data_IF_820121784376
#
_entry.id   IF_820121784376
#
_cell.length_a   1.000
_cell.length_b   1.000
_cell.length_c   1.000
_cell.angle_alpha   90.00
_cell.angle_beta   90.00
_cell.angle_gamma   90.00
#
_symmetry.space_group_name_H-M   'P 1'
#
loop_
_entity.id
_entity.type
_entity.pdbx_description
1 polymer ?
#
# COMPACT_ATOMS: atom_id res chain seq x y z
N UNK A 1 0.49 -15.31 -28.15
CA UNK A 1 0.04 -14.29 -28.77
C UNK A 1 0.95 -13.24 -28.64
N UNK A 2 1.19 -12.04 -29.13
CA UNK A 2 2.23 -11.41 -28.36
C UNK A 2 2.04 -9.92 -27.95
N UNK A 3 2.73 -9.36 -27.00
CA UNK A 3 2.01 -8.17 -26.74
C UNK A 3 3.04 -6.99 -26.38
N UNK A 4 2.97 -5.48 -26.03
CA UNK A 4 3.62 -4.45 -25.75
C UNK A 4 4.73 -5.02 -24.99
N UNK A 5 5.78 -4.52 -24.73
CA UNK A 5 6.16 -4.50 -23.65
C UNK A 5 6.09 -3.74 -22.32
N UNK A 6 5.71 -2.39 -22.60
CA UNK A 6 5.08 -1.62 -21.83
C UNK A 6 4.05 -2.32 -20.96
N UNK A 7 3.04 -2.66 -22.13
CA UNK A 7 1.61 -3.37 -21.17
C UNK A 7 2.20 -4.67 -20.57
N UNK A 8 2.62 -5.32 -21.28
CA UNK A 8 3.34 -6.93 -20.26
C UNK A 8 3.58 -6.40 -18.80
N UNK A 9 4.96 -5.17 -18.65
CA UNK A 9 5.58 -5.27 -17.12
C UNK A 9 4.62 -4.34 -16.66
N UNK A 10 2.90 -3.94 -16.52
CA UNK A 10 1.92 -3.53 -15.94
C UNK A 10 1.58 -5.06 -15.67
N UNK A 11 0.68 -5.51 -16.90
CA UNK A 11 0.02 -7.03 -16.47
C UNK A 11 0.57 -7.76 -15.73
N UNK A 12 1.90 -7.94 -15.68
CA UNK A 12 2.57 -9.21 -15.14
C UNK A 12 3.10 -8.69 -13.22
N UNK A 13 2.38 -7.24 -13.21
CA UNK A 13 2.89 -6.49 -11.92
C UNK A 13 4.30 -6.24 -11.89
N UNK A 14 5.23 -5.98 -12.73
CA UNK A 14 6.44 -5.46 -12.56
C UNK A 14 7.34 -4.58 -12.43
N UNK A 15 5.85 -3.52 -13.15
CA UNK A 15 5.47 -2.08 -12.51
C UNK A 15 4.27 -1.63 -12.53
N UNK A 16 4.26 -0.28 -11.58
CA UNK A 16 2.96 -0.30 -11.20
C UNK A 16 2.17 0.77 -12.34
N UNK A 17 3.27 1.35 -13.20
CA UNK A 17 2.38 2.18 -14.39
C UNK A 17 2.59 1.94 -15.77
N UNK A 18 2.40 2.32 -16.96
CA UNK A 18 2.71 2.32 -18.26
C UNK A 18 3.75 3.43 -18.45
N UNK A 19 3.50 4.50 -18.03
CA UNK A 19 4.63 6.00 -17.79
C UNK A 19 5.59 5.48 -17.13
N UNK A 20 6.03 4.45 -16.14
CA UNK A 20 6.77 3.96 -15.36
C UNK A 20 7.69 2.55 -16.31
N UNK A 21 6.67 1.64 -16.85
CA UNK A 21 7.45 0.94 -17.55
C UNK A 21 8.59 1.70 -18.68
N UNK A 22 7.88 2.54 -19.61
CA UNK A 22 7.96 3.49 -20.64
C UNK A 22 9.37 3.86 -20.21
N UNK A 23 9.50 4.64 -19.00
CA UNK A 23 10.80 4.93 -18.23
C UNK A 23 11.81 4.29 -18.25
N UNK A 24 11.83 2.95 -17.48
CA UNK A 24 12.17 1.72 -17.38
C UNK A 24 12.90 1.55 -18.46
N UNK A 25 12.26 0.81 -19.63
CA UNK A 25 12.57 0.40 -20.44
C UNK A 25 13.60 1.53 -21.43
N UNK A 26 13.30 3.10 -21.43
CA UNK A 26 14.29 4.11 -22.04
C UNK A 26 15.73 4.10 -21.39
N UNK A 27 15.50 4.31 -20.22
CA UNK A 27 16.72 3.80 -18.94
C UNK A 27 17.20 2.31 -19.00
N UNK A 28 17.10 1.73 -20.04
CA UNK A 28 17.63 0.28 -20.62
C UNK A 28 17.77 -0.73 -19.41
N UNK A 29 16.18 -0.17 -18.36
CA UNK A 29 16.60 -1.54 -17.14
C UNK A 29 15.43 -2.53 -17.17
N UNK A 30 15.22 -2.87 -18.73
CA UNK A 30 14.11 -3.94 -19.01
C UNK A 30 15.04 -4.96 -19.79
N UNK A 31 14.80 -6.13 -19.62
CA UNK A 31 15.82 -7.70 -19.94
C UNK A 31 14.49 -8.35 -20.65
N UNK A 32 14.92 -9.32 -21.43
CA UNK A 32 14.39 -10.40 -21.89
C UNK A 32 15.47 -11.68 -22.14
N UNK A 33 15.28 -12.30 -20.55
CA UNK A 33 16.54 -13.34 -20.71
C UNK A 33 18.02 -11.98 -20.49
N UNK A 34 19.02 -12.40 -21.70
CA UNK A 34 20.14 -11.50 -21.86
C UNK A 34 19.89 -10.37 -22.43
N UNK A 35 18.96 -10.11 -23.51
CA UNK A 35 18.21 -8.88 -24.45
C UNK A 35 18.21 -7.72 -23.54
N UNK A 36 18.39 -6.85 -24.16
CA UNK A 36 17.77 -5.46 -23.68
C UNK A 36 16.75 -4.85 -24.22
N UNK A 37 15.02 -5.20 -23.80
CA UNK A 37 13.91 -4.83 -24.18
C UNK A 37 14.63 -2.98 -24.59
N UNK A 38 14.37 -2.67 -25.98
CA UNK A 38 15.14 -1.22 -26.60
C UNK A 38 13.45 -0.31 -26.22
N UNK A 39 12.23 -0.89 -26.94
CA UNK A 39 11.42 0.30 -27.27
C UNK A 39 9.93 -0.10 -26.16
N UNK A 40 9.22 0.66 -25.86
CA UNK A 40 8.32 0.31 -25.10
C UNK A 40 6.97 -0.11 -25.58
N UNK A 41 7.27 0.10 -26.83
CA UNK A 41 6.21 -0.57 -28.04
C UNK A 41 6.54 -2.11 -28.77
N UNK A 42 7.69 -2.25 -28.32
CA UNK A 42 8.18 -3.85 -29.13
C UNK A 42 7.46 -5.05 -28.16
N UNK A 43 7.22 -5.76 -29.71
CA UNK A 43 6.47 -7.04 -29.67
C UNK A 43 6.17 -8.42 -28.91
N UNK A 44 6.60 -8.51 -27.81
CA UNK A 44 7.19 -9.61 -26.88
C UNK A 44 6.16 -10.75 -27.10
N UNK A 45 6.50 -12.21 -26.94
CA UNK A 45 5.93 -13.44 -26.56
C UNK A 45 5.26 -13.17 -25.33
N UNK A 46 4.06 -13.40 -25.21
CA UNK A 46 3.26 -13.82 -24.24
C UNK A 46 4.23 -14.37 -22.70
N UNK A 47 4.84 -15.57 -23.29
CA UNK A 47 5.61 -16.26 -22.63
C UNK A 47 6.96 -15.88 -21.93
N UNK A 48 7.46 -14.80 -22.42
CA UNK A 48 8.60 -14.24 -22.29
C UNK A 48 9.19 -13.52 -20.87
N UNK A 49 10.12 -14.49 -20.77
CA UNK A 49 10.65 -13.71 -19.52
C UNK A 49 11.19 -12.48 -19.33
N UNK A 50 10.54 -11.66 -19.18
CA UNK A 50 10.61 -10.35 -18.47
C UNK A 50 11.51 -10.09 -17.20
N UNK A 51 12.77 -9.29 -17.17
CA UNK A 51 13.37 -8.55 -15.58
C UNK A 51 13.24 -7.11 -15.80
N UNK A 52 12.89 -6.55 -14.67
CA UNK A 52 13.52 -5.45 -14.46
C UNK A 52 14.72 -5.18 -13.64
N UNK A 53 16.05 -4.92 -14.02
CA UNK A 53 17.31 -5.05 -13.58
C UNK A 53 17.48 -3.46 -12.98
N UNK A 54 18.20 -3.48 -11.59
CA UNK A 54 18.42 -2.47 -10.86
C UNK A 54 17.65 -1.67 -10.26
N UNK A 55 16.09 -2.37 -9.72
CA UNK A 55 15.10 -2.01 -8.92
C UNK A 55 15.89 -1.60 -8.10
N UNK A 56 15.47 -0.11 -7.24
CA UNK A 56 16.01 0.77 -6.05
C UNK A 56 15.49 -0.62 -4.67
N UNK A 57 14.47 -1.45 -4.69
CA UNK A 57 13.75 -1.88 -4.06
C UNK A 57 13.13 -3.61 -4.39
N UNK A 58 12.93 -4.50 -3.49
CA UNK A 58 12.77 -6.03 -3.85
C UNK A 58 11.19 -6.11 -3.99
N UNK A 59 10.81 -5.12 -4.02
CA UNK A 59 8.70 -5.16 -3.69
C UNK A 59 8.39 -5.08 -4.94
N UNK A 60 7.19 -5.38 -5.32
CA UNK A 60 6.50 -5.13 -6.87
C UNK A 60 6.16 -3.46 -6.75
N UNK A 61 5.56 -3.02 -5.82
CA UNK A 61 6.07 -1.33 -5.83
C UNK A 61 6.83 -0.70 -5.04
N UNK A 62 6.82 0.69 -5.14
CA UNK A 62 8.39 1.89 -4.15
C UNK A 62 7.10 1.85 -2.87
N UNK A 63 6.09 1.48 -2.82
CA UNK A 63 5.12 1.35 -1.86
C UNK A 63 5.09 0.63 -0.38
N UNK A 64 5.86 -0.56 -0.96
CA UNK A 64 6.48 -1.84 0.04
C UNK A 64 7.58 -0.95 0.70
N UNK A 65 8.22 0.20 0.38
CA UNK A 65 9.38 1.03 0.95
C UNK A 65 8.92 1.69 1.99
N UNK A 66 7.64 2.12 2.00
CA UNK A 66 7.22 2.85 3.26
C UNK A 66 6.47 1.86 4.52
N UNK A 67 5.95 0.66 3.49
CA UNK A 67 5.45 -0.47 4.85
C UNK A 67 6.40 -0.80 5.86
N UNK A 68 7.51 -1.10 4.97
CA UNK A 68 8.97 -1.90 5.52
C UNK A 68 9.69 -1.16 6.03
N UNK A 69 9.71 0.52 5.86
CA UNK A 69 10.23 1.31 6.82
C UNK A 69 9.27 1.16 8.35
N UNK A 70 8.04 0.86 8.17
CA UNK A 70 7.04 0.99 9.04
C UNK A 70 7.44 0.01 10.22
N UNK A 71 7.60 -1.09 9.38
CA UNK A 71 7.18 -2.17 10.37
C UNK A 71 8.89 -2.00 11.22
N UNK A 72 9.70 -1.83 10.71
CA UNK A 72 11.01 -1.43 11.03
C UNK A 72 11.05 -0.59 12.17
N UNK A 73 10.19 0.65 11.98
CA UNK A 73 10.09 1.77 12.59
C UNK A 73 9.50 1.65 14.14
N UNK A 74 8.05 0.66 14.08
CA UNK A 74 7.58 0.71 15.11
C UNK A 74 7.45 -0.83 16.03
N UNK A 75 8.48 -1.77 15.39
CA UNK A 75 9.06 -2.92 15.79
C UNK A 75 7.95 -4.48 15.20
N UNK A 76 7.05 -3.78 14.43
CA UNK A 76 5.77 -4.60 14.57
C UNK A 76 5.83 -5.81 13.13
N UNK A 77 5.64 -6.95 14.00
CA UNK A 77 6.05 -8.29 12.79
C UNK A 77 4.49 -8.69 12.01
N UNK A 78 4.07 -8.98 10.93
CA UNK A 78 2.93 -9.92 10.35
C UNK A 78 3.43 -11.18 10.40
N UNK A 79 4.74 -11.80 10.70
CA UNK A 79 4.72 -13.09 11.17
C UNK A 79 3.96 -14.00 11.77
N UNK A 80 3.20 -14.94 11.12
CA UNK A 80 1.63 -15.74 11.25
C UNK A 80 0.61 -14.99 11.56
N UNK A 81 0.53 -13.94 11.10
CA UNK A 81 -0.67 -12.68 11.01
C UNK A 81 -1.56 -13.16 9.63
N UNK A 82 -2.81 -12.91 10.30
CA UNK A 82 -4.10 -12.51 9.21
C UNK A 82 -3.87 -10.79 8.95
N UNK A 83 -3.88 -10.54 7.80
CA UNK A 83 -3.46 -8.96 7.40
C UNK A 83 -4.59 -8.72 6.75
N UNK A 84 -4.92 -7.12 6.99
CA UNK A 84 -5.94 -6.44 6.40
C UNK A 84 -4.94 -5.57 5.17
N UNK A 85 -5.02 -5.42 3.99
CA UNK A 85 -4.57 -4.83 3.33
C UNK A 85 -5.43 -3.52 2.56
N UNK A 86 -5.73 -2.46 3.18
CA UNK A 86 -6.73 -1.13 2.41
C UNK A 86 -6.15 -0.70 1.76
N UNK A 87 -6.66 0.10 0.42
CA UNK A 87 -5.96 0.73 -0.67
C UNK A 87 -4.55 -0.42 -1.13
N UNK A 88 -5.10 -1.79 -1.82
CA UNK A 88 -3.66 -2.65 -1.76
C UNK A 88 -3.02 -2.27 -3.21
N UNK A 89 -3.73 -1.55 -4.46
CA UNK A 89 -3.48 -0.52 -5.68
C UNK A 89 -3.01 -1.80 -6.28
N UNK A 90 -1.46 -1.96 -6.42
CA UNK A 90 -0.53 -3.30 -7.29
C UNK A 90 0.13 -3.77 -5.90
N UNK A 91 -0.15 -3.73 -4.95
CA UNK A 91 0.13 -4.98 -4.10
C UNK A 91 1.78 -4.64 -3.10
N UNK A 92 2.15 -3.42 -3.37
CA UNK A 92 3.34 -3.46 -2.65
C UNK A 92 3.27 -3.49 -0.74
N UNK A 93 2.47 -3.26 -0.35
CA UNK A 93 2.10 -3.32 1.14
C UNK A 93 1.85 -5.09 1.31
N UNK A 94 0.89 -5.60 0.45
CA UNK A 94 0.50 -7.16 0.13
C UNK A 94 2.11 -7.92 0.29
N UNK A 95 2.76 -7.54 -1.09
CA UNK A 95 4.05 -8.03 -0.90
C UNK A 95 4.97 -8.54 0.22
N UNK A 96 5.12 -6.70 0.81
CA UNK A 96 5.95 -6.85 1.73
C UNK A 96 5.56 -7.51 3.27
N UNK A 97 3.94 -7.64 3.85
CA UNK A 97 3.42 -8.28 4.75
C UNK A 97 3.83 -10.23 4.25
N UNK A 98 3.39 -10.56 3.07
CA UNK A 98 3.93 -12.18 2.43
C UNK A 98 5.35 -12.38 3.15
N UNK A 99 5.79 -11.28 1.99
CA UNK A 99 7.64 -11.86 2.39
C UNK A 99 7.94 -11.43 3.85
N UNK A 100 7.69 -10.53 4.55
CA UNK A 100 7.88 -10.92 6.37
C UNK A 100 6.87 -12.04 7.51
N UNK A 101 6.18 -12.58 6.38
CA UNK A 101 5.60 -14.02 7.00
C UNK A 101 4.17 -13.99 7.33
N UNK A 102 3.08 -13.17 6.97
CA UNK A 102 2.21 -13.15 7.14
C UNK A 102 1.31 -14.86 6.21
N UNK A 103 0.38 -15.09 7.18
CA UNK A 103 0.18 -16.46 6.98
C UNK A 103 -1.04 -16.30 5.90
N UNK A 104 -1.89 -15.12 5.95
CA UNK A 104 -3.08 -14.35 4.91
C UNK A 104 -2.89 -13.08 4.77
N UNK A 105 -3.61 -12.15 3.71
CA UNK A 105 -3.43 -11.09 3.36
C UNK A 105 -4.85 -10.87 2.24
N UNK A 106 -5.81 -10.25 3.23
CA UNK A 106 -6.71 -9.81 2.59
C UNK A 106 -6.05 -8.59 1.68
N UNK A 107 -6.24 -8.40 0.47
CA UNK A 107 -5.91 -7.03 -0.51
C UNK A 107 -7.49 -6.47 -0.97
N UNK A 108 -7.72 -5.47 -0.17
CA UNK A 108 -9.00 -4.64 -0.36
C UNK A 108 -8.88 -3.37 -1.47
N UNK A 109 -9.33 -3.19 -2.23
CA UNK A 109 -9.00 -1.97 -3.33
C UNK A 109 -10.55 -1.80 -4.25
N UNK A 110 -10.71 -0.30 -4.27
CA UNK A 110 -11.55 0.09 -5.23
C UNK A 110 -11.75 -0.16 -7.04
N UNK A 111 -10.40 -0.39 -7.25
CA UNK A 111 -9.97 -0.61 -8.37
C UNK A 111 -10.00 -1.88 -8.74
N UNK A 112 -9.56 -2.26 -9.95
CA UNK A 112 -9.66 -3.64 -10.53
C UNK A 112 -8.39 -4.17 -11.23
N UNK A 113 -7.84 -5.40 -11.48
CA UNK A 113 -7.00 -5.61 -12.25
C UNK A 113 -5.40 -5.15 -12.14
N UNK A 114 -5.34 -4.30 -10.79
CA UNK A 114 -4.16 -3.79 -10.35
C UNK A 114 -3.87 -4.51 -9.74
N UNK A 115 -3.78 -5.11 -9.12
CA UNK A 115 -2.75 -6.07 -8.24
C UNK A 115 -2.07 -7.18 -9.17
N UNK A 116 -0.86 -7.02 -8.81
CA UNK A 116 0.10 -7.50 -8.94
C UNK A 116 0.19 -9.36 -9.47
N UNK A 117 0.19 -9.88 -11.02
CA UNK A 117 -0.24 -11.27 -11.19
C UNK A 117 0.17 -12.50 -9.87
N UNK A 118 1.70 -11.81 -9.84
CA UNK A 118 2.33 -13.10 -8.61
C UNK A 118 1.83 -13.37 -7.05
N UNK A 119 0.91 -12.09 -6.98
CA UNK A 119 0.22 -12.02 -5.62
C UNK A 119 -0.76 -12.38 -5.51
N UNK A 120 -1.61 -11.96 -6.93
CA UNK A 120 -2.93 -12.63 -7.32
C UNK A 120 -2.99 -14.06 -7.61
N UNK A 121 -1.80 -14.55 -8.07
CA UNK A 121 -1.80 -15.96 -7.80
C UNK A 121 -1.16 -17.02 -6.53
N UNK A 122 -0.68 -16.07 -5.54
CA UNK A 122 -0.51 -16.51 -3.92
C UNK A 122 -1.51 -16.43 -3.35
N UNK A 123 -1.78 -18.45 -3.01
CA UNK A 123 -2.97 -18.91 -1.98
C UNK A 123 -3.20 -18.57 -0.80
N UNK A 124 -2.13 -17.45 -0.15
CA UNK A 124 -2.53 -16.66 0.85
C UNK A 124 -2.82 -14.98 0.48
N UNK A 125 -3.39 -14.86 -0.83
CA UNK A 125 -3.77 -13.61 -0.66
C UNK A 125 -5.34 -14.06 -0.92
N UNK A 126 -5.97 -12.97 -0.64
CA UNK A 126 -7.68 -13.23 -0.79
C UNK A 126 -7.74 -11.79 -1.38
N UNK A 127 -8.51 -11.76 -2.47
CA UNK A 127 -8.43 -10.67 -3.01
C UNK A 127 -9.60 -10.04 -3.63
N UNK A 128 -9.77 -8.80 -2.87
CA UNK A 128 -11.40 -8.17 -2.62
C UNK A 128 -11.06 -6.59 -3.57
N UNK A 129 -11.45 -7.24 -5.15
CA UNK A 129 -11.47 -5.80 -5.91
C UNK A 129 -12.95 -5.13 -6.00
N UNK A 130 -13.22 -3.75 -6.51
CA UNK A 130 -13.85 -3.60 -6.48
C UNK A 130 -15.12 -3.16 -5.52
N UNK A 131 -14.17 -3.07 -4.44
CA UNK A 131 -14.60 -3.07 -2.93
C UNK A 131 -14.41 -2.04 -2.42
N UNK A 132 -15.71 -1.08 -1.71
CA UNK A 132 -15.47 0.17 -1.09
C UNK A 132 -15.22 0.02 0.50
N UNK A 133 -13.71 0.08 0.98
CA UNK A 133 -13.51 -0.20 2.49
C UNK A 133 -13.84 0.00 3.65
N UNK A 134 -14.95 1.32 2.76
CA UNK A 134 -15.53 2.02 4.27
C UNK A 134 -16.82 0.81 4.37
N UNK A 135 -17.02 0.02 3.54
CA UNK A 135 -18.31 -0.75 3.80
C UNK A 135 -18.25 -2.23 4.13
N UNK A 136 -16.74 -2.39 4.40
CA UNK A 136 -16.20 -3.94 4.86
C UNK A 136 -17.02 -4.69 5.86
N UNK A 137 -17.00 -5.83 6.05
CA UNK A 137 -17.80 -6.04 7.27
C UNK A 137 -17.62 -7.84 7.46
N UNK A 138 -17.89 -8.08 8.38
CA UNK A 138 -17.45 -9.94 8.70
C UNK A 138 -18.26 -10.81 7.81
N UNK A 139 -19.08 -10.31 6.49
CA UNK A 139 -19.45 -11.13 5.80
C UNK A 139 -18.50 -10.97 4.96
N UNK A 140 -17.90 -10.12 4.15
CA UNK A 140 -16.61 -10.01 3.18
C UNK A 140 -15.36 -10.60 3.95
N UNK A 141 -15.21 -10.24 4.91
CA UNK A 141 -14.22 -11.07 5.54
C UNK A 141 -13.87 -11.06 7.10
N UNK A 142 -14.25 -12.97 6.94
CA UNK A 142 -14.46 -13.58 7.88
C UNK A 142 -13.78 -14.26 9.13
N UNK A 143 -12.28 -14.03 8.25
CA UNK A 143 -11.37 -13.82 9.05
C UNK A 143 -10.80 -12.92 10.37
N UNK A 144 -10.42 -13.13 11.59
CA UNK A 144 -10.45 -12.33 12.54
C UNK A 144 -8.82 -11.59 12.42
N UNK A 145 -8.65 -10.40 12.17
CA UNK A 145 -8.09 -8.95 11.65
C UNK A 145 -6.99 -9.21 12.73
N UNK A 146 -5.19 -9.25 12.66
CA UNK A 146 -4.39 -9.41 13.75
C UNK A 146 -3.32 -7.96 13.03
N UNK A 147 -3.41 -7.99 12.34
CA UNK A 147 -2.52 -6.64 11.25
C UNK A 147 -3.63 -5.70 10.11
N UNK A 148 -3.06 -4.46 10.55
CA UNK A 148 -3.99 -3.55 9.43
C UNK A 148 -3.22 -3.12 9.03
N UNK A 149 -3.01 -2.49 7.48
CA UNK A 149 -2.25 -1.63 6.45
C UNK A 149 -2.91 -1.15 5.92
N UNK A 150 -2.70 0.36 5.93
CA UNK A 150 -3.66 1.46 4.80
C UNK A 150 -3.01 2.38 4.19
N UNK A 151 -2.53 2.30 2.89
CA UNK A 151 -2.29 3.11 2.05
C UNK A 151 -2.89 3.42 0.82
N UNK A 152 -4.43 3.98 1.57
CA UNK A 152 -5.68 4.30 0.49
C UNK A 152 -5.17 5.95 -0.08
N UNK A 153 -6.06 6.30 -1.27
CA UNK A 153 -5.68 7.74 -1.52
C UNK A 153 -7.33 8.25 -1.95
N UNK A 154 -7.23 9.40 -2.13
CA UNK A 154 -8.43 10.15 -2.12
C UNK A 154 -9.35 10.25 -1.10
N UNK A 155 -9.02 9.90 -0.01
CA UNK A 155 -10.38 9.58 1.15
C UNK A 155 -9.35 9.99 2.31
N UNK A 156 -10.07 10.79 3.63
CA UNK A 156 -9.42 10.75 5.12
C UNK A 156 -9.37 9.21 5.40
N UNK A 157 -8.60 9.59 6.99
CA UNK A 157 -8.49 8.17 7.13
C UNK A 157 -9.59 7.64 8.27
N UNK A 158 -9.76 9.08 9.18
CA UNK A 158 -11.03 9.33 9.63
C UNK A 158 -12.30 8.26 8.65
N UNK A 159 -12.82 8.67 7.58
CA UNK A 159 -13.57 8.03 6.81
C UNK A 159 -13.69 6.61 6.30
N UNK A 160 -12.17 5.90 5.92
CA UNK A 160 -12.09 4.51 5.46
C UNK A 160 -11.52 3.69 6.25
N UNK A 161 -11.36 3.94 7.72
CA UNK A 161 -10.77 3.03 8.58
C UNK A 161 -12.02 2.51 9.46
N UNK A 162 -13.16 3.15 9.86
CA UNK A 162 -13.78 2.62 10.88
C UNK A 162 -14.40 1.44 10.38
N UNK A 163 -14.61 0.67 9.92
CA UNK A 163 -15.15 -0.61 9.34
C UNK A 163 -13.95 -1.39 9.02
N UNK A 164 -13.12 -1.17 8.22
CA UNK A 164 -12.33 -2.21 8.15
C UNK A 164 -11.18 -2.55 9.67
N UNK A 165 -11.00 -1.60 10.91
CA UNK A 165 -10.68 -1.65 12.21
C UNK A 165 -11.85 -2.08 13.09
N UNK A 166 -13.09 -2.15 12.76
CA UNK A 166 -13.91 -3.32 13.66
C UNK A 166 -13.59 -4.57 13.30
N UNK A 167 -12.59 -5.09 12.15
CA UNK A 167 -12.75 -6.31 12.02
C UNK A 167 -11.45 -6.70 12.66
N UNK A 168 -10.74 -5.84 13.44
CA UNK A 168 -9.67 -6.23 14.12
C UNK A 168 -9.88 -7.05 15.44
N UNK A 169 -8.84 -7.69 16.26
CA UNK A 169 -9.13 -8.65 16.78
C UNK A 169 -8.24 -8.19 18.17
N UNK A 170 -8.27 -8.16 19.41
CA UNK A 170 -7.32 -7.72 20.58
C UNK A 170 -5.84 -8.16 20.05
N UNK A 171 -4.97 -7.80 20.71
CA UNK A 171 -3.42 -7.68 19.89
C UNK A 171 -3.00 -7.88 18.38
N UNK A 172 -4.37 -7.15 18.05
CA UNK A 172 -3.50 -6.32 16.65
C UNK A 172 -3.09 -5.26 16.56
N UNK A 173 -2.22 -4.85 15.71
CA UNK A 173 -1.40 -3.79 15.37
C UNK A 173 -1.77 -3.32 13.81
N UNK A 174 -1.72 -1.72 13.85
CA UNK A 174 -1.56 -0.92 12.64
C UNK A 174 -0.49 -0.01 12.09
N UNK A 175 -0.51 -0.33 10.71
CA UNK A 175 0.39 1.23 9.86
C UNK A 175 -0.17 1.63 8.69
N UNK A 176 -0.74 2.63 8.82
CA UNK A 176 -1.56 3.49 8.13
C UNK A 176 -0.78 4.50 7.59
N UNK A 177 -0.79 5.12 6.34
CA UNK A 177 -0.02 6.14 5.70
C UNK A 177 -1.43 7.40 5.78
N UNK A 178 -0.46 8.57 6.92
CA UNK A 178 -1.57 9.71 6.51
C UNK A 178 -0.70 10.72 4.78
N UNK A 179 -2.00 10.98 4.91
CA UNK A 179 -1.04 12.11 3.41
C UNK A 179 -2.07 12.95 3.46
N UNK A 180 -0.91 14.18 3.86
CA UNK A 180 -1.58 15.41 4.10
C UNK A 180 -2.73 16.63 2.92
N UNK A 181 -2.26 16.00 1.55
CA UNK A 181 -2.77 16.25 0.72
C UNK A 181 -4.49 15.96 0.73
N UNK A 182 -4.62 14.27 1.23
CA UNK A 182 -6.27 14.13 1.39
C UNK A 182 -7.09 14.42 2.84
N UNK A 183 -6.03 15.05 3.75
CA UNK A 183 -6.43 15.34 5.29
C UNK A 183 -6.69 16.71 5.39
N UNK A 184 -6.13 17.49 4.64
CA UNK A 184 -6.04 18.86 4.93
C UNK A 184 -6.99 19.98 4.61
N UNK A 185 -7.99 19.30 3.53
CA UNK A 185 -8.88 20.30 2.75
C UNK A 185 -8.10 21.33 1.93
N UNK A 186 -9.14 21.71 0.93
CA UNK A 186 -8.72 21.90 0.00
C UNK A 186 -7.59 23.05 -0.17
N UNK A 187 -8.28 23.95 0.80
CA UNK A 187 -7.80 25.25 0.91
C UNK A 187 -6.27 25.35 0.86
N UNK A 188 -5.86 24.16 1.79
CA UNK A 188 -4.03 23.68 2.15
C UNK A 188 -3.67 23.15 0.93
N UNK A 189 -4.30 22.69 -0.23
CA UNK A 189 -3.62 22.07 -1.19
C UNK A 189 -3.31 22.83 -2.07
N UNK A 190 -2.15 23.03 -2.64
CA UNK A 190 -1.75 24.43 -3.97
C UNK A 190 -1.84 23.44 -4.94
N UNK A 191 -0.94 24.22 -5.91
CA UNK A 191 -1.54 23.95 -7.51
C UNK A 191 -0.93 22.27 -8.05
N UNK A 192 -0.95 21.77 -8.45
CA UNK A 192 -0.96 20.21 -8.61
C UNK A 192 -0.76 19.35 -7.51
N UNK A 193 -1.85 19.41 -6.66
CA UNK A 193 -2.18 18.69 -5.14
C UNK A 193 -1.49 18.62 -4.67
N UNK A 194 -0.05 19.27 -4.09
CA UNK A 194 0.84 19.39 -2.88
C UNK A 194 0.67 20.59 -2.20
N UNK A 195 0.93 19.75 -0.88
CA UNK A 195 0.69 19.66 0.45
C UNK A 195 2.44 20.26 0.53
N UNK A 196 2.89 21.64 0.74
CA UNK A 196 3.83 21.99 1.40
C UNK A 196 4.37 22.94 2.76
N UNK A 197 3.44 23.29 3.37
CA UNK A 197 3.55 23.87 4.58
C UNK A 197 3.94 22.67 5.74
N UNK A 198 5.10 22.65 6.28
CA UNK A 198 5.22 22.21 7.61
C UNK A 198 4.75 22.08 8.67
N UNK A 199 3.85 23.05 8.75
CA UNK A 199 2.82 24.03 9.74
C UNK A 199 1.51 22.94 9.69
N UNK A 200 1.36 22.56 8.14
CA UNK A 200 0.09 22.12 7.72
C UNK A 200 0.28 20.54 8.14
N UNK A 201 1.48 19.87 7.51
CA UNK A 201 1.94 18.38 8.07
C UNK A 201 1.61 17.65 9.85
N UNK A 202 2.04 18.96 10.54
CA UNK A 202 2.44 18.85 11.56
C UNK A 202 0.90 18.97 12.24
N UNK A 203 -0.26 19.91 11.81
CA UNK A 203 -1.49 20.03 12.32
C UNK A 203 -1.86 18.42 11.47
N UNK A 204 -2.15 18.20 10.39
CA UNK A 204 -2.62 16.88 10.24
C UNK A 204 -2.49 16.21 10.39
N UNK A 205 -0.84 15.54 11.33
CA UNK A 205 -0.37 14.19 11.83
C UNK A 205 -0.92 14.50 13.60
N UNK A 206 -0.92 15.41 13.71
CA UNK A 206 -1.88 15.97 15.39
C UNK A 206 -3.33 15.50 15.17
N UNK A 207 -3.98 16.28 14.12
CA UNK A 207 -5.24 15.65 14.26
C UNK A 207 -5.79 14.02 13.65
N UNK A 208 -5.09 13.34 13.13
CA UNK A 208 -5.19 11.78 12.85
C UNK A 208 -4.70 11.28 14.45
N UNK A 209 -3.38 11.82 14.75
CA UNK A 209 -3.04 10.88 15.94
C UNK A 209 -4.11 11.36 17.10
N UNK A 210 -5.31 12.28 17.19
CA UNK A 210 -6.48 12.57 18.61
C UNK A 210 -7.37 11.78 17.93
N UNK A 211 -7.75 11.90 16.47
CA UNK A 211 -9.01 11.02 16.41
C UNK A 211 -8.46 9.58 16.56
N UNK A 212 -7.55 8.61 16.68
CA UNK A 212 -7.35 7.58 16.44
C UNK A 212 -6.68 6.82 17.99
N UNK A 213 -6.46 8.26 19.15
CA UNK A 213 -6.48 7.99 20.46
C UNK A 213 -8.04 8.25 21.02
N UNK A 214 -8.92 8.31 20.44
CA UNK A 214 -10.46 8.15 20.61
C UNK A 214 -11.09 7.08 19.96
N UNK A 215 -10.28 6.36 19.77
CA UNK A 215 -10.55 4.95 19.68
C UNK A 215 -10.68 3.93 20.41
N UNK A 216 -12.17 3.45 20.85
CA UNK A 216 -12.14 2.43 22.27
C UNK A 216 -11.10 1.08 21.34
N UNK A 217 -9.94 1.19 22.25
CA UNK A 217 -8.78 -0.03 22.85
C UNK A 217 -7.72 0.04 22.10
N UNK A 218 -7.85 1.01 21.20
CA UNK A 218 -6.90 1.67 20.26
C UNK A 218 -5.82 2.48 20.87
N UNK A 219 -4.56 2.25 20.74
CA UNK A 219 -3.37 2.93 21.51
C UNK A 219 -2.15 3.66 20.01
N UNK A 220 -2.02 4.58 20.36
CA UNK A 220 -1.25 5.28 19.35
C UNK A 220 0.38 5.05 19.39
N UNK A 221 1.49 4.23 19.01
CA UNK A 221 2.91 4.01 19.03
C UNK A 221 3.55 5.11 18.53
N UNK A 222 3.28 5.90 17.13
CA UNK A 222 3.54 7.34 17.13
C UNK A 222 3.62 7.25 15.52
N UNK A 223 4.20 8.46 15.27
CA UNK A 223 4.23 8.65 13.83
C UNK A 223 5.23 8.88 12.85
N UNK A 224 5.87 8.40 12.01
CA UNK A 224 6.95 8.48 11.50
C UNK A 224 7.12 9.22 9.95
N UNK A 225 7.85 9.66 9.56
CA UNK A 225 7.76 10.33 7.98
C UNK A 225 8.20 8.86 7.19
N UNK A 226 7.44 9.55 6.04
CA UNK A 226 7.74 8.32 5.04
C UNK A 226 9.05 8.43 4.25
N UNK A 227 9.48 7.00 4.25
CA UNK A 227 11.10 7.24 3.57
C UNK A 227 10.91 7.52 2.26
N UNK A 228 10.11 7.58 1.64
CA UNK A 228 9.84 8.28 0.00
C UNK A 228 8.40 9.19 0.17
N UNK A 229 8.55 10.32 -0.63
CA UNK A 229 7.45 10.98 -1.18
C UNK A 229 6.28 10.35 -2.04
N UNK A 230 5.15 10.48 -1.69
CA UNK A 230 3.90 9.98 -3.16
C UNK A 230 4.63 10.59 -4.40
N UNK A 231 3.38 10.30 -5.42
CA UNK A 231 3.67 10.27 -6.77
C UNK A 231 3.91 11.59 -7.14
N UNK A 232 3.32 12.21 -6.62
CA UNK A 232 3.53 14.32 -6.87
C UNK A 232 4.49 15.44 -6.02
N UNK A 233 5.23 14.01 -4.82
CA UNK A 233 6.25 14.74 -4.50
C UNK A 233 5.34 15.56 -2.69
N UNK A 234 4.35 14.51 -2.88
CA UNK A 234 3.67 14.91 -1.17
C UNK A 234 4.78 14.54 -0.11
N UNK A 235 5.05 15.02 0.81
CA UNK A 235 5.58 14.20 2.57
C UNK A 235 4.65 13.45 2.62
N UNK A 236 4.47 12.25 3.10
CA UNK A 236 3.65 11.40 3.68
C UNK A 236 4.09 10.66 4.96
N UNK A 237 3.30 10.26 6.13
CA UNK A 237 3.70 9.94 7.06
C UNK A 237 2.79 8.93 7.60
N UNK A 238 3.75 8.20 8.40
CA UNK A 238 3.02 6.64 8.53
C UNK A 238 2.58 6.79 10.42
N UNK A 239 1.37 6.00 10.74
CA UNK A 239 0.78 6.00 12.31
C UNK A 239 1.01 4.84 12.27
N UNK A 240 1.49 4.23 13.24
CA UNK A 240 1.60 3.33 14.27
C UNK A 240 0.87 2.93 15.20
N UNK A 241 0.05 1.72 15.84
CA UNK A 241 -1.00 1.43 16.59
C UNK A 241 -1.05 0.36 17.16
N UNK A 242 -1.71 0.07 18.27
CA UNK A 242 -1.90 -0.99 18.30
C UNK A 242 -3.51 -1.06 19.33
N UNK A 243 -3.71 -2.35 19.19
CA UNK A 243 -5.47 -2.86 19.60
C UNK A 243 -5.03 -3.95 20.67
N UNK A 244 -5.67 -3.13 21.83
CA UNK A 244 -6.09 -4.05 23.18
C UNK A 244 -7.65 -4.21 23.25
N UNK A 245 -8.60 -5.07 24.30
CA UNK A 245 -9.44 -5.23 24.68
C UNK A 245 -10.03 -3.69 25.06
N UNK A 246 -11.54 -3.09 24.65
CA UNK A 246 -11.75 -2.22 25.30
C UNK A 246 -12.27 -2.03 26.21
N UNK A 247 -12.05 -3.35 27.41
CA UNK A 247 -12.61 -3.64 28.65
C UNK A 247 -10.89 -3.47 29.23
N UNK A 248 -9.73 -2.77 28.41
CA UNK A 248 -8.87 -3.32 29.38
C UNK A 248 -8.11 -1.87 29.89
N UNK A 249 -8.86 -1.20 30.06
CA UNK A 249 -8.93 0.95 30.83
C UNK A 249 -9.71 0.42 32.15
#
# INVERSE_FOLDING_TARGET
>A
MKQRADQMLVLRGLVESRTRAQALILAGKVFSGEQRVGKAGDMLAEDVKLEVRGQDHPWVSRGGLKLAHGLAHFGFSPAGRICLDVGASTGGFTDVLLTHGATKVHAVDVGHGQLAWNLRCDDRVVVHEKTNARYLDRAAVTDPIEALVCDASFIGLATVLPAPLALCVPGAWAIVLIKPQFEAGAAFVGGKGVVRDPAVHQAVCARVTQWWSGLPGWSVAGVAESPITGPEGNNEFLLGATFTSPEAR
#
